data_IF_469751614177
#
_entry.id   IF_469751614177
#
_cell.length_a   1.000
_cell.length_b   1.000
_cell.length_c   1.000
_cell.angle_alpha   90.00
_cell.angle_beta   90.00
_cell.angle_gamma   90.00
#
_symmetry.space_group_name_H-M   'P 1'
#
loop_
_entity.id
_entity.type
_entity.pdbx_description
1 polymer ?
#
# COMPACT_ATOMS: atom_id res chain seq x y z
N UNK A 1 -7.84 6.82 10.58
CA UNK A 1 -7.10 5.96 10.04
C UNK A 1 -7.14 5.23 9.01
N UNK A 2 -6.30 4.96 8.27
CA UNK A 2 -6.50 3.90 7.11
C UNK A 2 -6.46 2.33 7.70
N UNK A 3 -7.14 1.18 7.84
CA UNK A 3 -6.82 -0.02 7.63
C UNK A 3 -5.78 -0.72 6.52
N UNK A 4 -4.42 -1.00 6.94
CA UNK A 4 -3.87 -1.49 5.33
C UNK A 4 -3.62 -3.13 6.09
N UNK A 5 -3.74 -4.35 4.97
CA UNK A 5 -3.11 -5.05 5.24
C UNK A 5 -2.05 -5.30 3.77
N UNK A 6 -1.35 -5.76 3.73
CA UNK A 6 -0.11 -5.81 2.97
C UNK A 6 0.25 -7.65 2.58
N UNK A 7 -0.64 -8.47 1.85
CA UNK A 7 -0.82 -9.81 1.52
C UNK A 7 0.07 -10.25 0.49
N UNK A 8 0.80 -11.50 0.89
CA UNK A 8 1.46 -12.26 -0.39
C UNK A 8 0.09 -13.49 -0.76
N UNK A 9 0.29 -14.40 -2.10
CA UNK A 9 -0.27 -15.55 -1.93
C UNK A 9 -0.29 -16.57 -0.75
N UNK A 10 0.86 -16.30 -0.06
CA UNK A 10 1.32 -17.17 1.48
C UNK A 10 1.00 -16.57 2.09
N UNK A 11 1.16 -15.39 2.23
CA UNK A 11 1.11 -14.86 3.99
C UNK A 11 0.61 -13.23 3.77
N UNK A 12 0.10 -13.34 5.06
CA UNK A 12 -0.02 -11.22 5.07
C UNK A 12 1.49 -11.03 5.79
N UNK A 13 1.79 -9.70 5.06
CA UNK A 13 3.13 -9.11 5.40
C UNK A 13 3.09 -7.89 5.98
N UNK A 14 1.92 -7.51 6.23
CA UNK A 14 1.64 -6.25 7.22
C UNK A 14 -0.21 -6.40 7.43
N UNK A 15 0.07 -5.56 8.34
CA UNK A 15 -1.70 -5.48 8.74
C UNK A 15 -1.87 -4.63 10.10
N UNK A 16 -1.90 -3.24 9.86
CA UNK A 16 -2.15 -2.27 10.95
C UNK A 16 -2.65 -0.91 10.48
N UNK A 17 -2.35 -0.19 11.13
CA UNK A 17 -3.00 1.14 10.70
C UNK A 17 -2.10 2.23 9.91
N UNK A 18 -2.38 2.72 9.12
CA UNK A 18 -1.24 4.02 8.91
C UNK A 18 -2.41 5.55 8.24
N UNK A 19 -1.40 6.15 8.26
CA UNK A 19 -2.07 7.76 8.12
C UNK A 19 -2.18 7.85 6.77
N UNK A 20 -1.25 7.40 5.81
CA UNK A 20 -1.17 7.29 4.29
C UNK A 20 -0.62 6.38 3.59
N UNK A 21 -1.05 5.89 2.62
CA UNK A 21 -0.18 4.85 2.00
C UNK A 21 -0.08 5.39 0.35
N UNK A 22 1.17 5.33 0.19
CA UNK A 22 1.63 5.82 -1.51
C UNK A 22 2.18 4.29 -2.12
N UNK A 23 1.15 4.22 -3.71
CA UNK A 23 1.62 3.37 -3.93
C UNK A 23 1.95 3.70 -5.34
N UNK A 24 2.94 2.83 -6.69
CA UNK A 24 2.91 3.09 -7.72
C UNK A 24 2.67 2.35 -8.42
N UNK A 25 1.29 3.05 -9.28
CA UNK A 25 0.91 2.35 -10.56
C UNK A 25 1.65 1.93 -11.52
N UNK A 26 0.48 0.89 -12.06
CA UNK A 26 1.33 0.40 -13.33
C UNK A 26 1.77 1.63 -14.49
N UNK A 27 1.23 2.34 -14.89
CA UNK A 27 1.33 3.56 -15.42
C UNK A 27 2.53 4.42 -15.30
N UNK A 28 2.93 3.84 -14.42
CA UNK A 28 4.60 4.57 -13.52
C UNK A 28 4.08 5.88 -12.55
N UNK A 29 2.74 6.29 -12.62
CA UNK A 29 2.78 7.68 -11.33
C UNK A 29 2.54 7.10 -10.34
N UNK A 30 2.81 7.76 -9.33
CA UNK A 30 2.34 7.62 -7.95
C UNK A 30 0.57 8.00 -7.56
N UNK A 31 0.18 7.31 -6.81
CA UNK A 31 -1.52 7.70 -5.75
C UNK A 31 -1.12 7.44 -4.32
N UNK A 32 -1.54 8.22 -3.33
CA UNK A 32 -1.58 8.46 -2.22
C UNK A 32 -3.00 8.59 -1.57
N UNK A 33 -2.49 7.52 -1.00
CA UNK A 33 -4.46 7.10 -0.24
C UNK A 33 -4.76 7.71 1.08
N UNK A 34 -5.24 8.60 1.28
CA UNK A 34 -5.67 9.15 2.95
C UNK A 34 -7.05 8.79 3.30
N UNK A 35 -7.19 8.69 4.51
CA UNK A 35 -8.55 8.73 4.93
C UNK A 35 -9.55 9.05 4.32
N UNK A 36 -10.76 8.57 4.31
CA UNK A 36 -12.01 9.00 3.39
C UNK A 36 -11.64 8.98 1.58
N UNK A 37 -10.47 8.65 1.41
CA UNK A 37 -10.38 8.52 -0.26
C UNK A 37 -11.38 7.37 -0.77
N UNK A 38 -12.00 8.10 -1.79
CA UNK A 38 -12.97 7.14 -2.49
C UNK A 38 -12.72 5.69 -2.70
N UNK A 39 -13.27 4.75 -2.92
CA UNK A 39 -12.94 3.61 -3.71
C UNK A 39 -12.16 3.36 -5.06
N UNK A 40 -11.63 2.28 -4.63
CA UNK A 40 -10.23 2.78 -5.71
C UNK A 40 -9.73 1.05 -6.08
N UNK A 41 -9.59 0.65 -7.07
CA UNK A 41 -9.24 -0.53 -7.97
C UNK A 41 -8.39 -0.63 -8.81
N UNK A 42 -6.85 -0.82 -8.82
CA UNK A 42 -5.90 -1.01 -9.72
C UNK A 42 -4.57 -1.77 -9.59
N UNK A 43 -3.85 -1.75 -10.74
CA UNK A 43 -2.92 -2.36 -10.84
C UNK A 43 -1.55 -1.86 -10.25
N UNK A 44 -0.79 -2.26 -10.02
CA UNK A 44 0.47 -1.71 -9.46
C UNK A 44 1.49 -2.22 -10.28
N UNK A 45 2.43 -1.21 -10.38
CA UNK A 45 3.47 -1.62 -10.93
C UNK A 45 4.67 -1.92 -10.29
N UNK A 46 6.09 -2.42 -11.12
CA UNK A 46 7.03 -2.68 -10.01
C UNK A 46 8.02 -1.00 -9.50
N UNK A 47 8.42 -0.62 -8.06
CA UNK A 47 8.39 0.01 -7.15
C UNK A 47 8.29 0.53 -5.95
N UNK A 48 8.50 1.37 -5.51
CA UNK A 48 8.85 1.12 -4.26
C UNK A 48 6.99 1.90 -3.30
N UNK A 49 6.05 1.29 -2.50
CA UNK A 49 5.29 1.59 -1.89
C UNK A 49 5.83 2.34 -0.02
N UNK A 50 5.40 3.43 0.14
CA UNK A 50 5.50 3.46 1.56
C UNK A 50 4.26 3.43 2.23
N UNK A 51 4.53 3.10 3.52
CA UNK A 51 3.55 3.40 4.86
C UNK A 51 3.75 4.51 5.44
N UNK A 52 2.60 5.53 5.53
CA UNK A 52 3.30 6.73 6.63
C UNK A 52 2.33 6.29 7.80
N UNK A 53 2.82 5.60 8.82
CA UNK A 53 2.32 5.03 9.92
C UNK A 53 1.93 6.14 10.72
N UNK A 54 2.03 7.27 10.63
CA UNK A 54 1.87 8.57 11.31
C UNK A 54 2.08 9.89 10.54
N UNK A 55 0.92 10.45 10.81
CA UNK A 55 1.69 12.38 10.05
C UNK A 55 3.05 12.91 10.57
N UNK A 56 3.56 12.82 10.03
CA UNK A 56 4.64 13.13 10.44
C UNK A 56 5.93 12.27 11.14
N UNK A 57 5.76 11.07 11.39
CA UNK A 57 6.21 9.87 12.21
C UNK A 57 6.59 8.91 11.28
N UNK A 58 7.10 7.62 11.25
CA UNK A 58 7.34 6.47 10.87
C UNK A 58 7.01 6.31 9.57
N UNK A 59 7.95 5.88 8.61
CA UNK A 59 7.26 5.74 7.14
C UNK A 59 8.15 4.31 7.02
N UNK A 60 7.43 3.07 6.80
CA UNK A 60 7.82 2.22 6.21
C UNK A 60 7.62 1.97 4.69
N UNK A 61 8.47 1.88 4.20
CA UNK A 61 9.45 1.11 2.45
C UNK A 61 9.07 -0.03 2.11
N UNK A 62 8.48 -0.61 1.26
CA UNK A 62 8.71 -1.73 0.56
C UNK A 62 8.76 -1.69 -0.68
N UNK A 63 9.56 -2.54 -1.40
CA UNK A 63 9.43 -3.07 -2.90
C UNK A 63 8.36 -3.91 -3.34
N UNK A 64 7.92 -3.54 -4.38
CA UNK A 64 6.63 -4.30 -4.84
C UNK A 64 6.98 -4.78 -6.28
N UNK A 65 6.89 -5.89 -6.57
CA UNK A 65 7.03 -6.38 -7.86
C UNK A 65 5.29 -6.63 -8.52
N UNK A 66 4.92 -5.85 -8.83
CA UNK A 66 3.84 -5.77 -9.52
C UNK A 66 2.17 -5.98 -8.50
N UNK A 67 0.95 -6.05 -8.72
CA UNK A 67 0.27 -6.31 -7.65
C UNK A 67 -1.38 -5.51 -8.02
N UNK A 68 -1.76 -5.84 -6.97
CA UNK A 68 -3.34 -4.85 -6.79
C UNK A 68 -3.44 -4.16 -5.67
N UNK A 69 -4.15 -3.11 -5.47
CA UNK A 69 -4.69 -2.46 -4.40
C UNK A 69 -6.16 -2.03 -4.33
N UNK A 70 -7.11 -2.35 -3.73
CA UNK A 70 -8.15 -2.27 -3.32
C UNK A 70 -8.05 -1.07 -2.26
N UNK A 71 -9.11 0.03 -2.35
CA UNK A 71 -9.30 0.90 -1.46
C UNK A 71 -10.58 0.90 -1.00
N UNK A 72 -11.51 0.23 0.32
CA UNK A 72 -12.71 0.85 0.62
C UNK A 72 -12.93 1.04 1.97
N UNK A 73 -14.03 2.18 2.29
CA UNK A 73 -14.19 2.07 3.77
C UNK A 73 -12.59 2.93 4.44
N UNK A 74 -12.12 3.41 4.13
CA UNK A 74 -10.52 3.44 4.60
C UNK A 74 -9.97 2.21 5.21
N UNK A 75 -10.03 1.04 4.39
CA UNK A 75 -9.57 0.12 4.60
C UNK A 75 -8.49 -0.05 2.60
N UNK A 76 -7.28 0.01 3.03
CA UNK A 76 -6.39 -0.27 1.83
C UNK A 76 -5.83 -1.75 2.00
N UNK A 77 -6.07 -2.58 0.98
CA UNK A 77 -5.63 -4.22 0.42
C UNK A 77 -4.49 -3.93 -0.30
N UNK A 78 -3.58 -4.37 -0.24
CA UNK A 78 -2.11 -4.62 -1.38
C UNK A 78 -1.99 -5.86 -1.28
N UNK A 79 -2.39 -6.78 -2.55
CA UNK A 79 -1.97 -7.45 -2.71
C UNK A 79 -0.63 -8.09 -3.93
N UNK A 80 0.01 -8.76 -3.84
CA UNK A 80 1.66 -8.35 -4.44
C UNK A 80 2.03 -9.94 -3.94
N UNK A 81 2.85 -10.48 -5.58
CA UNK A 81 3.36 -12.24 -5.28
C UNK A 81 4.58 -11.53 -4.55
N UNK A 82 4.96 -10.57 -4.84
CA UNK A 82 6.62 -9.78 -4.51
C UNK A 82 6.30 -8.88 -3.77
N UNK A 83 7.13 -8.88 -2.53
CA UNK A 83 7.18 -7.50 -1.08
C UNK A 83 8.22 -7.73 -0.56
N UNK A 84 8.99 -6.99 -0.13
CA UNK A 84 10.17 -6.71 0.23
C UNK A 84 10.90 -5.39 1.13
N UNK A 85 10.51 -5.47 2.56
CA UNK A 85 11.06 -3.94 3.66
C UNK A 85 11.77 -3.78 2.38
N UNK A 86 12.15 -2.64 2.90
CA UNK A 86 13.61 -2.15 2.74
C UNK A 86 13.67 -1.25 3.77
N UNK A 87 15.40 -1.68 3.93
CA UNK A 87 16.12 -1.27 5.48
C UNK A 87 16.55 -0.17 5.05
#
# INVERSE_FOLDING_TARGET
MLQVELVSPEEILFSGEAYMVVVRTIGGGEIAFLPGHAPFLGALGEGEARLHLQNGGEVKSLHLNGGFVEVSHDKVTILSDEAAFVE
#
